data_IF_020226536564
#
_entry.id   IF_020226536564
#
_cell.length_a   1.000
_cell.length_b   1.000
_cell.length_c   1.000
_cell.angle_alpha   90.00
_cell.angle_beta   90.00
_cell.angle_gamma   90.00
#
_symmetry.space_group_name_H-M   'P 1'
#
loop_
_entity.id
_entity.type
_entity.pdbx_description
1 polymer ?
#
# COMPACT_ATOMS: atom_id res chain seq x y z
N UNK A 1 -54.37 -2.14 24.17
CA UNK A 1 -52.88 -1.95 24.90
C UNK A 1 -51.80 -2.78 23.84
N UNK A 2 -50.95 -1.86 23.18
CA UNK A 2 -49.96 -1.73 22.48
C UNK A 2 -48.53 -2.38 22.94
N UNK A 3 -47.88 -3.29 22.38
CA UNK A 3 -46.39 -4.00 22.61
C UNK A 3 -45.81 -3.52 21.77
N UNK A 4 -45.28 -2.36 22.19
CA UNK A 4 -43.98 -1.57 21.24
C UNK A 4 -42.31 -1.93 21.69
N UNK A 5 -42.54 -2.98 20.88
CA UNK A 5 -41.24 -3.94 20.86
C UNK A 5 -39.68 -2.72 20.29
N UNK A 6 -39.08 -3.03 21.45
CA UNK A 6 -37.67 -1.81 21.12
C UNK A 6 -37.28 -2.61 20.14
N UNK A 7 -36.69 -1.91 19.42
CA UNK A 7 -35.03 -2.74 18.31
C UNK A 7 -33.96 -2.26 19.06
N UNK A 8 -33.26 -2.52 20.05
CA UNK A 8 -31.93 -2.42 20.45
C UNK A 8 -31.48 -2.55 19.22
N UNK A 9 -30.82 -1.42 19.47
CA UNK A 9 -29.36 -0.97 18.28
C UNK A 9 -28.13 -2.00 18.76
N UNK A 10 -27.67 -2.96 18.10
CA UNK A 10 -26.77 -3.78 18.76
C UNK A 10 -25.36 -3.22 18.47
N UNK A 11 -25.18 -2.22 19.04
CA UNK A 11 -24.19 -1.56 18.54
C UNK A 11 -23.22 -2.97 19.42
N UNK A 12 -22.29 -3.00 17.70
CA UNK A 12 -20.73 -4.02 17.67
C UNK A 12 -19.59 -3.74 18.28
N UNK A 13 -19.38 -3.80 19.28
CA UNK A 13 -17.92 -3.46 20.58
C UNK A 13 -17.24 -3.91 19.22
N UNK A 14 -15.93 -2.68 19.30
CA UNK A 14 -14.50 -3.23 18.79
C UNK A 14 -14.32 -4.35 19.67
N UNK A 15 -13.91 -5.22 18.22
CA UNK A 15 -12.52 -6.51 18.45
C UNK A 15 -11.42 -5.92 19.36
N UNK A 16 -11.08 -6.20 20.32
CA UNK A 16 -9.77 -6.19 21.78
C UNK A 16 -8.72 -6.12 20.77
N UNK A 17 -7.76 -5.78 20.52
CA UNK A 17 -6.44 -6.05 20.18
C UNK A 17 -5.86 -7.21 20.19
N UNK A 18 -5.94 -8.16 21.61
CA UNK A 18 -5.81 -9.41 21.96
C UNK A 18 -6.70 -10.27 21.14
N UNK A 19 -7.48 -10.30 20.30
CA UNK A 19 -8.66 -10.97 19.42
C UNK A 19 -8.52 -11.03 18.01
N UNK A 20 -7.67 -10.01 17.32
CA UNK A 20 -7.20 -9.89 16.39
C UNK A 20 -6.70 -11.29 15.44
N UNK A 21 -6.97 -11.84 14.01
CA UNK A 21 -6.21 -13.33 13.43
C UNK A 21 -4.86 -12.55 13.19
N UNK A 22 -4.24 -13.35 13.66
CA UNK A 22 -2.52 -13.25 13.27
C UNK A 22 -2.99 -13.03 11.47
N UNK A 23 -2.10 -12.36 10.47
CA UNK A 23 -2.12 -11.76 9.72
C UNK A 23 -2.05 -12.95 9.21
N UNK A 24 -2.38 -13.73 7.80
CA UNK A 24 -2.63 -14.66 7.02
C UNK A 24 -1.01 -14.28 6.30
N UNK A 25 -0.27 -14.70 6.14
CA UNK A 25 1.07 -14.84 4.62
C UNK A 25 0.45 -15.55 3.73
N UNK A 26 -0.18 -16.00 3.59
CA UNK A 26 -1.06 -17.53 2.41
C UNK A 26 -2.12 -15.87 1.64
N UNK A 27 -2.26 -15.89 0.22
CA UNK A 27 -3.13 -15.26 -0.30
C UNK A 27 -4.23 -15.83 -0.52
N UNK A 28 -5.47 -15.00 -0.27
CA UNK A 28 -6.28 -15.46 -0.34
C UNK A 28 -7.21 -15.48 -1.59
N UNK A 29 -8.28 -15.99 -1.96
CA UNK A 29 -9.05 -16.27 -2.74
C UNK A 29 -9.48 -14.34 -2.87
N UNK A 30 -9.88 -14.32 -4.01
CA UNK A 30 -10.56 -12.98 -4.69
C UNK A 30 -11.76 -13.04 -4.59
N UNK A 31 -12.40 -12.34 -3.24
CA UNK A 31 -13.99 -12.12 -3.38
C UNK A 31 -14.77 -11.66 -4.72
N UNK A 32 -14.81 -12.84 -5.38
CA UNK A 32 -15.96 -11.96 -7.11
C UNK A 32 -15.12 -12.19 -8.07
N UNK A 33 -15.46 -11.73 -9.33
CA UNK A 33 -14.47 -11.84 -10.63
C UNK A 33 -13.49 -10.58 -10.26
N UNK A 34 -12.26 -11.41 -10.94
CA UNK A 34 -10.94 -10.21 -11.36
C UNK A 34 -11.90 -8.86 -12.17
N UNK A 35 -11.87 -8.02 -11.96
CA UNK A 35 -11.57 -6.95 -12.73
C UNK A 35 -10.29 -5.61 -13.10
N UNK A 36 -9.42 -6.06 -12.57
CA UNK A 36 -8.02 -5.63 -12.84
C UNK A 36 -6.51 -6.88 -12.48
N UNK A 37 -5.85 -6.37 -13.23
CA UNK A 37 -4.44 -7.54 -13.03
C UNK A 37 -3.31 -6.17 -13.14
N UNK A 38 -2.34 -6.26 -12.75
CA UNK A 38 -0.84 -5.48 -12.44
C UNK A 38 0.02 -6.80 -12.34
N UNK A 39 1.20 -6.21 -12.97
CA UNK A 39 2.76 -7.04 -13.06
C UNK A 39 3.35 -6.17 -12.18
N UNK A 40 3.71 -6.26 -11.07
CA UNK A 40 4.52 -5.45 -9.89
C UNK A 40 6.26 -6.33 -10.38
N UNK A 41 7.25 -5.74 -10.25
CA UNK A 41 8.64 -5.94 -10.65
C UNK A 41 9.54 -4.88 -10.31
N UNK A 42 10.76 -5.45 -9.51
CA UNK A 42 11.54 -4.91 -8.74
C UNK A 42 11.14 -3.80 -7.87
N UNK A 43 10.76 -4.51 -6.75
CA UNK A 43 10.15 -3.79 -5.28
C UNK A 43 11.31 -3.47 -5.09
N UNK A 44 11.20 -2.17 -4.26
CA UNK A 44 12.06 -2.16 -2.91
C UNK A 44 10.80 -1.62 -1.92
N UNK A 45 10.73 -2.18 -0.52
CA UNK A 45 10.10 -1.73 0.74
C UNK A 45 10.93 -1.09 1.40
N UNK A 46 10.96 0.51 1.80
CA UNK A 46 11.50 0.96 2.44
C UNK A 46 10.24 1.11 4.12
N UNK A 47 10.80 1.09 5.09
CA UNK A 47 9.66 0.84 6.50
C UNK A 47 10.59 1.76 7.48
N UNK A 48 9.60 2.31 8.36
CA UNK A 48 9.74 3.04 9.83
C UNK A 48 8.84 2.98 10.35
N UNK A 49 8.88 2.92 11.76
CA UNK A 49 8.38 2.48 12.94
C UNK A 49 7.52 3.87 12.93
N UNK A 50 6.58 4.49 13.43
CA UNK A 50 5.97 5.85 13.65
C UNK A 50 4.70 5.16 14.96
N UNK A 51 4.28 6.62 15.76
CA UNK A 51 3.36 6.43 16.74
C UNK A 51 2.39 6.49 15.95
N UNK A 52 1.34 5.27 16.42
CA UNK A 52 -0.39 5.18 16.27
C UNK A 52 -1.32 6.87 16.31
N UNK A 53 -0.95 7.25 17.33
CA UNK A 53 -1.33 9.02 17.42
C UNK A 53 -1.43 9.76 16.16
N UNK A 54 0.06 9.32 15.32
CA UNK A 54 0.12 10.66 14.06
C UNK A 54 -0.36 10.01 13.12
N UNK A 55 -0.67 8.84 12.73
CA UNK A 55 -1.22 7.63 11.88
C UNK A 55 -3.02 7.48 11.84
N UNK A 56 -3.36 7.15 13.16
CA UNK A 56 -4.80 7.65 13.12
C UNK A 56 -5.50 8.72 12.60
N UNK A 57 -5.39 10.03 12.54
CA UNK A 57 -6.09 10.54 12.05
C UNK A 57 -5.83 11.06 10.19
N UNK A 58 -5.03 10.05 9.80
CA UNK A 58 -4.29 9.91 8.11
C UNK A 58 -5.38 8.67 7.43
N UNK A 59 -5.82 7.95 8.19
CA UNK A 59 -6.60 6.74 8.06
C UNK A 59 -8.09 6.74 7.41
N UNK A 60 -8.92 6.35 6.14
CA UNK A 60 -10.42 6.61 6.48
C UNK A 60 -10.93 6.31 7.25
N UNK A 61 -12.62 6.66 7.65
CA UNK A 61 -13.26 6.32 8.80
C UNK A 61 -13.71 5.31 8.54
N UNK A 62 -13.59 4.81 10.27
CA UNK A 62 -14.14 2.87 10.42
C UNK A 62 -12.27 2.13 10.04
N UNK A 63 -11.23 2.42 9.64
CA UNK A 63 -9.79 2.33 9.73
C UNK A 63 -9.50 2.57 10.55
N UNK A 64 -8.57 1.95 11.83
CA UNK A 64 -7.84 1.92 12.56
C UNK A 64 -5.90 1.90 12.36
N UNK A 65 -5.38 2.31 12.93
CA UNK A 65 -3.96 1.56 13.01
C UNK A 65 -3.87 0.14 13.18
N UNK A 66 -3.10 -0.22 12.17
CA UNK A 66 -2.44 -1.53 12.22
C UNK A 66 -1.24 -1.68 12.98
N UNK A 67 -1.00 -2.32 14.31
CA UNK A 67 0.25 -2.00 15.06
C UNK A 67 0.65 -3.53 14.85
N UNK A 68 2.12 -3.47 14.92
CA UNK A 68 3.18 -4.43 15.00
C UNK A 68 4.11 -4.03 15.78
N UNK A 69 4.79 -5.28 16.71
CA UNK A 69 5.56 -4.74 18.05
C UNK A 69 5.47 -3.15 19.11
N UNK A 70 4.21 -2.98 19.03
CA UNK A 70 3.92 -1.50 19.63
C UNK A 70 3.83 -0.46 18.76
N UNK A 71 4.13 -0.72 17.55
CA UNK A 71 3.96 0.64 16.55
C UNK A 71 3.08 0.45 15.38
N UNK A 72 2.79 1.76 15.13
CA UNK A 72 2.27 1.51 13.43
C UNK A 72 3.39 1.95 12.84
N UNK A 73 3.46 1.65 11.38
CA UNK A 73 4.58 2.03 10.10
C UNK A 73 3.84 2.57 8.99
N UNK A 74 4.83 3.81 8.62
CA UNK A 74 5.33 4.13 7.35
C UNK A 74 6.37 3.60 6.20
N UNK A 75 5.56 3.18 4.92
CA UNK A 75 6.24 2.79 4.14
C UNK A 75 6.55 3.50 2.49
N UNK A 76 7.84 3.82 2.26
CA UNK A 76 8.09 4.07 1.15
C UNK A 76 8.16 3.02 -0.05
N UNK A 77 7.48 2.93 -1.08
CA UNK A 77 7.21 1.70 -1.71
C UNK A 77 7.66 1.97 -3.47
N UNK A 78 8.45 1.68 -3.65
CA UNK A 78 9.28 1.71 -5.24
C UNK A 78 9.10 0.34 -6.23
N UNK A 79 8.49 0.97 -7.05
CA UNK A 79 8.45 -0.78 -8.25
C UNK A 79 8.23 0.00 -9.76
N UNK A 80 8.15 -1.51 -10.47
CA UNK A 80 7.67 -0.98 -11.54
C UNK A 80 6.61 -1.23 -12.12
N UNK A 81 5.44 -0.89 -12.75
CA UNK A 81 4.17 -1.33 -13.00
C UNK A 81 4.47 -1.61 -14.42
N UNK A 82 3.60 -3.02 -14.82
CA UNK A 82 3.46 -3.32 -15.88
C UNK A 82 2.40 -4.41 -16.55
N UNK A 83 2.08 -3.99 -17.45
CA UNK A 83 0.74 -5.26 -17.87
C UNK A 83 -0.45 -5.45 -17.76
N UNK A 84 -0.93 -3.93 -17.28
CA UNK A 84 -1.85 -3.87 -16.61
C UNK A 84 -3.24 -3.88 -17.37
N UNK A 85 -4.22 -4.52 -16.75
CA UNK A 85 -5.16 -4.75 -18.04
C UNK A 85 -6.80 -4.54 -17.02
N UNK A 86 -7.85 -4.33 -17.63
CA UNK A 86 -9.14 -4.11 -16.98
C UNK A 86 -10.08 -4.64 -17.61
N UNK A 87 -10.69 -5.17 -16.80
CA UNK A 87 -12.12 -6.07 -17.65
C UNK A 87 -11.78 -7.14 -18.18
N UNK A 88 -10.58 -8.11 -17.83
CA UNK A 88 -10.14 -8.77 -19.35
C UNK A 88 -9.53 -8.42 -20.77
N UNK A 89 -9.15 -7.20 -20.48
CA UNK A 89 -8.84 -7.00 -21.52
C UNK A 89 -7.05 -7.37 -22.11
N UNK A 90 -6.95 -7.08 -23.01
CA UNK A 90 -5.44 -7.17 -23.33
C UNK A 90 -4.79 -6.25 -22.63
N UNK A 91 -3.41 -6.38 -21.82
CA UNK A 91 -2.21 -5.37 -21.44
C UNK A 91 -2.75 -3.53 -22.11
N UNK A 92 -2.94 -2.69 -21.22
CA UNK A 92 -2.97 -1.63 -21.81
C UNK A 92 -1.34 -0.95 -21.97
N UNK A 93 -0.73 -0.97 -23.50
CA UNK A 93 0.23 -0.52 -24.13
C UNK A 93 0.18 1.06 -23.22
N UNK A 94 1.65 1.23 -23.01
CA UNK A 94 2.17 2.98 -22.81
C UNK A 94 1.99 3.32 -21.32
N UNK A 95 0.15 3.30 -21.30
CA UNK A 95 -0.66 3.57 -20.32
C UNK A 95 0.19 2.78 -18.94
N UNK A 96 0.14 1.55 -19.24
CA UNK A 96 -0.14 0.42 -17.82
C UNK A 96 1.42 -0.14 -17.97
N UNK A 97 2.36 0.52 -17.67
CA UNK A 97 3.90 0.51 -17.95
C UNK A 97 4.56 1.60 -17.21
N UNK A 98 4.77 1.75 -15.75
CA UNK A 98 5.69 2.89 -15.62
C UNK A 98 6.56 2.75 -14.33
N UNK A 99 7.53 3.34 -13.96
CA UNK A 99 7.62 3.36 -12.04
C UNK A 99 6.83 4.14 -11.41
N UNK A 100 6.54 3.45 -9.95
CA UNK A 100 5.31 4.17 -9.23
C UNK A 100 6.28 4.09 -8.09
N UNK A 101 6.42 5.12 -7.31
CA UNK A 101 6.70 5.11 -5.83
C UNK A 101 5.23 5.57 -5.09
N UNK A 102 5.15 5.00 -3.81
CA UNK A 102 3.66 5.40 -2.79
C UNK A 102 4.84 5.31 -1.61
N UNK A 103 3.84 6.51 -1.13
CA UNK A 103 3.72 5.85 0.93
C UNK A 103 2.53 5.61 1.22
N UNK A 104 2.77 4.87 2.35
CA UNK A 104 1.46 3.98 2.52
C UNK A 104 1.55 3.73 4.05
N UNK A 105 0.48 3.47 4.53
CA UNK A 105 -0.28 3.21 5.97
C UNK A 105 -0.70 1.86 6.21
N UNK A 106 -0.22 1.10 7.16
CA UNK A 106 -1.21 0.37 7.71
C UNK A 106 -2.25 -0.02 8.18
N UNK A 107 -3.44 -0.39 7.71
CA UNK A 107 -4.86 -0.50 8.96
C UNK A 107 -5.57 -1.40 8.15
N UNK A 108 -6.33 -1.17 9.90
CA UNK A 108 -7.30 -2.86 10.24
C UNK A 108 -8.53 -2.40 10.58
N UNK A 109 -9.87 -3.07 9.91
CA UNK A 109 -11.25 -2.53 10.17
C UNK A 109 -11.82 -2.98 11.74
N UNK A 110 -13.10 -2.88 11.40
CA UNK A 110 -13.52 -3.42 13.08
C UNK A 110 -13.88 -4.70 13.18
N UNK A 111 -13.44 -5.21 10.96
CA UNK A 111 -14.04 -6.90 11.93
C UNK A 111 -12.14 -7.78 11.26
N UNK A 112 -11.03 -6.83 11.48
CA UNK A 112 -9.98 -7.53 11.63
C UNK A 112 -9.49 -7.62 10.01
N UNK A 113 -10.29 -7.36 9.37
CA UNK A 113 -9.82 -7.25 7.67
C UNK A 113 -8.26 -6.15 7.51
N UNK A 114 -7.47 -6.55 7.51
CA UNK A 114 -6.21 -6.08 7.39
C UNK A 114 -6.14 -4.88 5.82
N UNK A 115 -4.99 -3.88 5.74
CA UNK A 115 -5.26 -3.57 4.36
C UNK A 115 -3.98 -2.46 4.26
N UNK A 116 -4.21 -2.12 3.09
CA UNK A 116 -2.93 -0.78 3.23
C UNK A 116 -3.74 0.80 2.84
N UNK A 117 -3.24 1.46 3.57
CA UNK A 117 -3.93 3.13 3.19
C UNK A 117 -2.68 3.78 2.27
N UNK A 118 -2.97 4.43 1.22
CA UNK A 118 -1.98 5.18 0.53
C UNK A 118 -2.53 6.68 0.55
N UNK A 119 -1.20 7.24 0.65
CA UNK A 119 -1.22 9.11 1.20
C UNK A 119 -1.29 9.19 0.25
N UNK A 120 0.31 8.51 -0.84
CA UNK A 120 0.32 9.38 -2.43
C UNK A 120 0.84 7.86 -3.05
N UNK A 121 0.52 8.38 -4.41
CA UNK A 121 0.99 7.47 -5.57
C UNK A 121 1.75 8.38 -6.62
N UNK A 122 2.99 8.44 -6.84
CA UNK A 122 3.49 8.92 -7.96
C UNK A 122 3.87 8.16 -9.27
N UNK A 123 3.14 8.94 -10.44
CA UNK A 123 3.05 8.11 -11.57
C UNK A 123 3.10 9.22 -12.54
N UNK A 124 3.68 8.63 -13.61
CA UNK A 124 4.23 9.07 -14.70
C UNK A 124 3.21 9.20 -16.34
N UNK A 125 1.72 8.47 -15.88
CA UNK A 125 0.90 8.64 -16.98
C UNK A 125 -0.32 9.17 -16.70
N UNK A 126 -0.14 10.63 -16.98
CA UNK A 126 -1.87 11.29 -16.20
C UNK A 126 -2.79 10.86 -16.49
N UNK A 127 -3.32 9.73 -17.55
CA UNK A 127 -4.56 9.21 -18.10
C UNK A 127 -4.66 8.37 -16.99
N UNK A 128 -3.56 7.06 -16.78
CA UNK A 128 -3.90 6.32 -15.61
C UNK A 128 -3.77 7.34 -14.28
N UNK A 129 -3.36 7.88 -13.63
CA UNK A 129 -3.49 8.87 -12.62
C UNK A 129 -5.16 9.26 -12.27
N UNK A 130 -5.66 9.88 -13.75
CA UNK A 130 -6.64 10.44 -13.88
C UNK A 130 -7.92 8.95 -13.67
N UNK A 131 -7.81 8.41 -14.47
CA UNK A 131 -8.89 7.15 -14.52
C UNK A 131 -8.72 6.61 -13.29
N UNK A 132 -7.66 6.04 -12.14
CA UNK A 132 -7.54 5.47 -10.97
C UNK A 132 -8.16 6.53 -9.80
N UNK A 133 -7.62 7.40 -10.22
CA UNK A 133 -8.40 8.96 -9.32
C UNK A 133 -10.19 8.73 -9.16
N UNK A 134 -10.58 8.58 -10.46
CA UNK A 134 -12.19 8.85 -10.90
C UNK A 134 -12.59 7.35 -9.93
N UNK A 135 -12.43 6.23 -10.60
CA UNK A 135 -12.78 5.06 -10.46
C UNK A 135 -13.04 4.38 -8.81
N UNK A 136 -12.05 4.73 -8.09
CA UNK A 136 -11.37 4.17 -7.17
C UNK A 136 -10.64 5.11 -6.13
N UNK A 137 -10.74 6.41 -6.61
CA UNK A 137 -10.63 7.79 -5.13
C UNK A 137 -9.16 7.27 -4.99
N UNK A 138 -8.34 6.80 -5.74
CA UNK A 138 -6.93 6.21 -4.90
C UNK A 138 -5.70 8.25 -5.31
N UNK A 139 -5.19 8.57 -4.03
CA UNK A 139 -4.43 9.17 -4.26
C UNK A 139 -3.25 9.12 -5.01
N UNK A 140 -3.16 9.32 -6.63
CA UNK A 140 -2.32 9.48 -7.82
C UNK A 140 -2.12 10.69 -7.51
N UNK A 141 -0.73 10.99 -7.79
CA UNK A 141 -0.08 12.46 -8.12
C UNK A 141 0.66 12.58 -9.73
N UNK A 142 0.49 13.30 -10.29
CA UNK A 142 1.08 13.41 -12.03
C UNK A 142 2.33 13.57 -11.61
N UNK A 143 3.03 12.73 -11.30
CA UNK A 143 5.09 13.07 -11.17
C UNK A 143 5.75 12.37 -12.56
N UNK A 144 6.82 12.82 -12.68
CA UNK A 144 8.13 12.23 -13.50
C UNK A 144 8.73 11.65 -12.80
N UNK A 145 8.13 10.67 -12.82
CA UNK A 145 9.01 9.02 -12.15
C UNK A 145 10.04 8.36 -13.39
N UNK A 146 10.97 7.82 -12.74
CA UNK A 146 12.17 6.96 -13.36
C UNK A 146 12.77 5.87 -12.46
N UNK A 147 13.53 4.82 -13.39
CA UNK A 147 13.87 3.99 -12.67
C UNK A 147 15.19 3.61 -13.44
N UNK A 148 15.97 3.45 -12.72
CA UNK A 148 17.80 2.67 -13.39
C UNK A 148 18.17 1.68 -12.26
N UNK A 149 18.52 0.76 -13.27
CA UNK A 149 19.21 -0.50 -12.63
C UNK A 149 20.41 -0.37 -13.38
N UNK A 150 21.54 -0.54 -12.58
CA UNK A 150 22.88 -0.82 -12.72
C UNK A 150 23.30 -1.78 -11.41
N UNK A 151 23.52 -2.97 -12.09
CA UNK A 151 23.84 -4.55 -12.07
C UNK A 151 23.01 -4.40 -10.12
N UNK A 152 23.37 -4.66 -9.29
CA UNK A 152 22.44 -4.78 -7.75
C UNK A 152 21.93 -3.81 -7.82
N UNK A 153 22.37 -2.25 -7.75
CA UNK A 153 21.88 -1.36 -7.86
C UNK A 153 20.79 -0.69 -8.75
N UNK A 154 19.94 -0.47 -7.85
CA UNK A 154 18.26 0.25 -8.59
C UNK A 154 17.88 1.69 -8.07
N UNK A 155 18.13 2.51 -8.95
CA UNK A 155 17.36 4.01 -8.30
C UNK A 155 16.27 4.63 -8.76
N UNK A 156 14.97 4.46 -8.16
CA UNK A 156 13.96 5.39 -8.18
C UNK A 156 14.29 6.44 -8.52
N UNK A 157 13.47 7.35 -8.82
CA UNK A 157 12.78 8.98 -8.83
C UNK A 157 11.68 9.48 -8.85
N UNK A 158 10.85 9.91 -8.21
CA UNK A 158 9.78 10.75 -8.73
C UNK A 158 10.21 12.17 -8.20
N UNK A 159 9.43 13.44 -8.63
CA UNK A 159 9.19 14.50 -8.69
C UNK A 159 7.87 14.67 -9.02
N UNK A 160 6.60 15.57 -8.29
CA UNK A 160 5.54 16.04 -8.65
C UNK A 160 5.73 16.90 -9.65
N UNK A 161 4.49 16.81 -10.85
CA UNK A 161 4.43 18.24 -11.42
C UNK A 161 4.38 19.80 -10.99
N UNK A 162 3.44 19.44 -10.02
CA UNK A 162 2.15 20.52 -9.15
C UNK A 162 2.60 20.04 -7.84
N UNK A 163 3.12 20.95 -6.79
CA UNK A 163 2.91 21.20 -5.35
C UNK A 163 4.57 20.36 -4.83
N UNK A 164 4.69 20.29 -4.08
CA UNK A 164 5.85 19.67 -3.29
C UNK A 164 5.66 18.43 -3.32
N UNK A 165 7.49 17.58 -3.17
CA UNK A 165 6.87 16.11 -3.00
C UNK A 165 8.05 15.37 -4.62
N UNK A 166 8.88 14.91 -3.70
CA UNK A 166 10.34 14.60 -4.71
C UNK A 166 11.27 13.46 -4.08
N UNK A 167 11.76 12.35 -4.49
CA UNK A 167 12.20 11.20 -3.71
C UNK A 167 13.38 10.82 -5.02
N UNK A 168 14.60 10.56 -4.51
CA UNK A 168 15.61 9.86 -5.00
C UNK A 168 15.94 8.81 -3.87
N UNK A 169 15.72 7.40 -4.12
CA UNK A 169 15.88 6.79 -3.64
C UNK A 169 16.88 5.43 -4.32
N UNK A 170 17.75 4.94 -3.53
CA UNK A 170 18.93 4.05 -4.13
C UNK A 170 19.20 2.39 -3.52
N UNK A 171 18.77 1.48 -4.31
CA UNK A 171 18.51 0.31 -3.03
C UNK A 171 19.48 -0.68 -3.74
N UNK A 172 20.46 -1.26 -2.93
CA UNK A 172 21.31 -2.68 -3.14
C UNK A 172 20.81 -3.80 -2.91
N UNK A 173 20.55 -4.79 -4.03
CA UNK A 173 19.79 -6.29 -3.70
C UNK A 173 21.35 -6.81 -3.12
N UNK A 174 21.03 -7.99 -2.97
CA UNK A 174 22.23 -9.30 -2.70
C UNK A 174 22.18 -9.27 -0.77
N UNK A 175 21.25 -9.37 -0.40
CA UNK A 175 20.95 -9.72 0.99
C UNK A 175 20.66 -11.40 0.99
N UNK A 176 20.72 -11.22 2.49
CA UNK A 176 19.99 -13.25 2.04
C UNK A 176 18.32 -12.83 2.30
N UNK A 177 17.86 -14.46 1.38
CA UNK A 177 16.46 -13.97 1.45
C UNK A 177 15.74 -14.35 3.06
N UNK A 178 14.60 -13.59 3.02
CA UNK A 178 14.06 -13.42 4.11
C UNK A 178 13.22 -14.51 4.42
N UNK A 179 13.11 -15.27 5.34
CA UNK A 179 12.26 -16.39 5.77
C UNK A 179 11.88 -16.31 7.14
N UNK A 180 10.45 -16.70 7.06
CA UNK A 180 10.00 -16.99 8.47
C UNK A 180 10.20 -15.31 9.90
N UNK A 181 9.75 -14.19 8.74
CA UNK A 181 9.87 -12.75 9.67
C UNK A 181 8.40 -11.99 9.85
N UNK A 182 7.90 -12.17 10.87
CA UNK A 182 6.63 -11.85 11.28
C UNK A 182 6.50 -10.43 10.59
N UNK A 183 7.64 -9.44 10.96
CA UNK A 183 7.49 -8.60 10.63
C UNK A 183 7.51 -8.32 8.88
N UNK A 184 8.56 -9.00 8.38
CA UNK A 184 8.21 -8.71 6.77
C UNK A 184 6.98 -8.76 6.48
N UNK A 185 6.50 -10.14 7.02
CA UNK A 185 4.88 -11.06 6.32
C UNK A 185 3.91 -9.37 6.86
N UNK A 186 3.83 -8.93 8.16
CA UNK A 186 2.87 -7.72 8.63
C UNK A 186 2.84 -6.91 7.23
N UNK A 187 4.50 -6.66 7.02
CA UNK A 187 4.23 -5.19 5.70
C UNK A 187 4.32 -5.18 4.67
N UNK A 188 4.50 -6.81 4.34
CA UNK A 188 4.29 -6.84 3.06
C UNK A 188 2.67 -8.24 2.45
N UNK A 189 2.67 -9.07 3.32
CA UNK A 189 1.47 -9.48 3.08
C UNK A 189 0.39 -8.80 3.18
N UNK A 190 -0.48 -7.85 2.87
CA UNK A 190 -1.23 -7.08 2.02
C UNK A 190 -2.44 -7.25 0.99
N UNK A 191 -3.55 -7.99 1.44
CA UNK A 191 -4.63 -8.21 0.63
C UNK A 191 -5.62 -7.32 0.10
N UNK A 192 -5.19 -5.92 0.16
CA UNK A 192 -5.92 -4.84 -0.20
C UNK A 192 -5.75 -3.50 0.41
N UNK A 193 -6.36 -3.08 0.01
CA UNK A 193 -6.31 -1.56 0.10
C UNK A 193 -7.59 -0.41 0.67
N UNK A 194 -7.68 0.12 1.50
CA UNK A 194 -9.05 1.16 1.94
C UNK A 194 -8.61 2.38 1.51
N UNK A 195 -9.83 2.63 0.82
CA UNK A 195 -9.51 4.26 0.22
C UNK A 195 -10.87 4.92 0.33
N UNK A 196 -11.33 6.41 0.38
CA UNK A 196 -12.37 7.04 1.09
C UNK A 196 -13.10 7.69 -0.56
N UNK A 197 -14.44 6.93 -0.59
CA UNK A 197 -15.16 6.80 -2.08
C UNK A 197 -16.47 8.13 -1.59
N UNK A 198 -16.23 9.22 -2.31
CA UNK A 198 -17.62 9.59 -1.73
C UNK A 198 -18.13 9.79 -0.40
N UNK A 199 -17.19 9.98 0.81
CA UNK A 199 -17.45 10.38 2.17
C UNK A 199 -17.45 8.72 2.77
N UNK A 200 -17.53 7.20 2.18
CA UNK A 200 -17.54 6.09 2.25
C UNK A 200 -16.10 5.29 2.63
N UNK A 201 -16.09 4.59 2.78
CA UNK A 201 -14.89 3.50 3.08
C UNK A 201 -15.33 2.62 2.57
N UNK A 202 -14.65 2.06 1.53
CA UNK A 202 -14.25 1.16 0.50
C UNK A 202 -13.01 0.45 0.84
N UNK A 203 -12.99 -1.05 0.72
CA UNK A 203 -12.11 -2.19 0.60
C UNK A 203 -11.78 -2.44 -0.74
N UNK A 204 -10.41 -2.22 -1.76
CA UNK A 204 -10.37 -2.72 -2.73
C UNK A 204 -9.81 -4.23 -2.40
N UNK A 205 -10.11 -5.77 -2.70
CA UNK A 205 -9.30 -7.05 -2.25
C UNK A 205 -8.37 -6.78 -3.38
N UNK A 206 -7.10 -7.57 -3.20
CA UNK A 206 -6.23 -7.76 -4.43
C UNK A 206 -5.78 -9.30 -3.52
N UNK A 207 -4.83 -9.85 -4.74
CA UNK A 207 -4.39 -10.93 -4.26
C UNK A 207 -3.29 -11.63 -5.40
N UNK A 208 -1.97 -11.78 -4.62
CA UNK A 208 -0.95 -11.95 -5.77
C UNK A 208 -0.13 -13.30 -5.08
N UNK A 209 0.65 -14.00 -5.61
CA UNK A 209 1.63 -15.13 -4.87
C UNK A 209 2.72 -13.98 -3.96
N UNK A 210 2.77 -15.20 -2.70
CA UNK A 210 3.39 -15.13 -1.41
C UNK A 210 4.93 -14.03 -2.13
N UNK A 211 5.60 -12.90 -1.30
CA UNK A 211 6.55 -12.42 -1.72
C UNK A 211 8.06 -12.93 -1.80
N UNK A 212 8.70 -13.22 -2.32
CA UNK A 212 10.43 -13.56 -2.32
C UNK A 212 10.85 -12.62 -1.86
N UNK A 213 11.30 -12.32 -1.01
CA UNK A 213 11.61 -11.07 0.18
C UNK A 213 13.58 -11.35 -0.02
N UNK A 214 13.96 -10.44 -0.27
CA UNK A 214 15.28 -10.36 0.12
C UNK A 214 15.44 -9.46 1.06
N UNK A 215 16.50 -9.23 2.26
CA UNK A 215 16.67 -7.97 2.58
C UNK A 215 18.08 -7.19 1.69
N UNK A 216 18.10 -5.55 1.81
CA UNK A 216 18.48 -4.79 0.83
C UNK A 216 19.28 -3.85 1.69
N UNK A 217 20.22 -3.12 1.06
CA UNK A 217 21.06 -1.91 1.13
C UNK A 217 20.39 -0.23 0.87
N UNK A 218 19.89 0.11 1.54
CA UNK A 218 19.42 1.56 1.32
C UNK A 218 20.84 2.46 1.54
N UNK A 219 21.50 2.92 0.28
CA UNK A 219 22.22 3.54 -0.52
C UNK A 219 22.40 4.60 -0.55
N UNK A 220 21.04 5.25 -0.96
CA UNK A 220 20.81 6.55 -1.26
C UNK A 220 19.21 6.90 -0.98
N UNK A 221 18.64 7.98 -0.35
CA UNK A 221 17.22 8.58 0.31
C UNK A 221 17.45 10.32 0.51
N UNK A 222 16.93 10.81 -0.57
CA UNK A 222 16.51 12.17 -0.82
C UNK A 222 15.34 11.76 -0.79
N UNK A 223 14.22 12.22 0.35
CA UNK A 223 12.65 12.16 0.23
C UNK A 223 12.18 13.23 0.92
N UNK A 224 11.07 14.04 0.38
CA UNK A 224 10.18 15.18 0.58
C UNK A 224 8.79 14.25 0.42
N UNK A 225 8.53 13.37 -0.40
CA UNK A 225 7.05 12.91 0.03
C UNK A 225 6.76 12.39 1.06
N UNK A 226 7.72 11.58 1.96
CA UNK A 226 7.11 11.48 3.52
C UNK A 226 6.99 12.59 4.00
N UNK A 227 7.49 13.70 3.92
CA UNK A 227 7.10 14.76 4.85
C UNK A 227 5.73 15.59 4.31
N UNK A 228 5.59 15.63 3.28
CA UNK A 228 4.50 15.85 2.58
C UNK A 228 3.18 15.08 2.70
N UNK A 229 3.49 14.00 3.33
CA UNK A 229 2.49 12.65 3.69
C UNK A 229 1.92 13.03 5.06
N UNK A 230 2.82 14.05 5.95
CA UNK A 230 2.64 13.96 7.12
C UNK A 230 3.56 13.51 8.25
N UNK A 231 4.78 13.29 7.60
CA UNK A 231 5.96 12.30 8.23
C UNK A 231 7.15 13.34 8.47
N UNK A 232 7.09 14.09 8.93
CA UNK A 232 8.54 15.08 8.63
C UNK A 232 9.81 14.80 9.81
N UNK A 233 10.88 14.62 9.16
CA UNK A 233 11.85 14.01 9.51
C UNK A 233 11.91 12.45 9.41
N UNK A 234 10.91 11.85 9.16
CA UNK A 234 11.22 10.31 9.41
C UNK A 234 12.44 9.54 8.11
N UNK A 235 12.67 10.38 6.99
CA UNK A 235 13.50 10.02 6.13
C UNK A 235 14.63 10.28 6.08
N UNK A 236 15.23 11.26 7.51
CA UNK A 236 16.68 11.75 8.07
C UNK A 236 16.78 10.04 8.90
N UNK A 237 16.04 9.65 8.94
CA UNK A 237 16.22 8.31 10.19
C UNK A 237 16.78 7.20 9.34
N UNK A 238 17.51 6.27 9.43
CA UNK A 238 17.45 4.72 8.88
C UNK A 238 15.92 4.24 8.98
N UNK A 239 15.58 3.37 7.74
CA UNK A 239 14.63 2.95 8.11
C UNK A 239 14.75 1.37 8.60
N UNK A 240 13.66 1.44 9.77
CA UNK A 240 13.93 0.01 10.11
C UNK A 240 13.46 -1.64 9.68
N UNK A 241 13.02 -1.05 8.24
CA UNK A 241 13.00 -2.27 7.09
C UNK A 241 13.20 -2.04 5.89
N UNK A 242 14.19 -2.49 5.07
CA UNK A 242 15.18 -2.81 3.98
C UNK A 242 14.45 -3.85 3.41
N UNK A 243 13.55 -3.83 2.38
CA UNK A 243 13.30 -4.94 1.72
C UNK A 243 13.04 -5.34 0.08
N UNK A 244 13.78 -6.31 -0.80
CA UNK A 244 13.21 -6.21 -2.16
C UNK A 244 12.41 -7.35 -2.62
N UNK A 245 11.91 -7.26 -4.17
CA UNK A 245 11.76 -8.68 -4.37
C UNK A 245 11.53 -8.61 -5.85
N UNK A 246 11.83 -9.42 -6.65
CA UNK A 246 11.88 -9.50 -8.11
C UNK A 246 10.50 -8.75 -8.63
N UNK A 247 9.50 -9.53 -7.67
CA UNK A 247 7.98 -9.28 -7.89
C UNK A 247 7.23 -10.24 -8.23
N UNK A 248 5.55 -9.93 -8.83
CA UNK A 248 4.57 -10.68 -8.00
C UNK A 248 3.48 -9.99 -9.10
N UNK A 249 2.29 -10.73 -9.88
CA UNK A 249 1.49 -10.51 -10.35
C UNK A 249 0.06 -10.59 -9.63
N UNK A 250 -0.25 -8.77 -9.39
CA UNK A 250 -1.60 -8.94 -8.01
C UNK A 250 -2.89 -8.44 -9.46
N UNK A 251 -3.76 -9.21 -8.69
CA UNK A 251 -5.37 -9.55 -9.24
C UNK A 251 -6.07 -8.86 -8.23
N UNK A 252 -7.24 -7.82 -8.85
CA UNK A 252 -8.05 -7.20 -7.86
C UNK A 252 -9.48 -7.49 -8.36
N UNK A 253 -10.78 -7.71 -7.37
CA UNK A 253 -12.04 -7.31 -7.40
C UNK A 253 -12.41 -6.29 -7.47
N UNK A 254 -13.59 -6.41 -7.71
CA UNK A 254 -14.54 -5.00 -7.26
C UNK A 254 -14.48 -4.48 -5.75
N UNK A 255 -14.73 -3.16 -5.54
CA UNK A 255 -14.30 -2.78 -4.56
C UNK A 255 -15.90 -3.04 -3.47
N UNK A 256 -15.44 -3.58 -1.92
CA UNK A 256 -16.24 -3.50 -1.33
C UNK A 256 -16.58 -2.98 0.04
N UNK A 257 -17.83 -2.20 0.04
CA UNK A 257 -18.38 -1.47 1.25
C UNK A 257 -17.63 -1.78 2.94
N UNK A 258 -17.09 -0.74 3.44
CA UNK A 258 -16.44 -1.14 4.36
C UNK A 258 -17.92 -0.49 5.62
N UNK A 259 -18.31 -1.48 6.47
CA UNK A 259 -19.51 -0.99 7.74
C UNK A 259 -19.02 0.30 8.16
#
# INVERSE_FOLDING_TARGET
MGHCDSIASRVMRPVRPEQRPEPSDEPPLLPGREVASQRWTQLAFLHWRVDSAVVAPLLPRGIHPDEHDGSSWVGLIAFHLGGATLLGSPPIPFFGSFPEINVRLYGVDDSGRRGVVFLSLEASRLTAVLAARAAFSIPYFWSRTGMVIDGELTTYTARRHVGAGQTLMGVRRGGPPVVDDPTADFLTARWGLYASRFGRTVFLPNTHARWELETAELVALEDSLLEVAGFPGVASQAPDSVLVSAGVTARFSAALPVP
#
